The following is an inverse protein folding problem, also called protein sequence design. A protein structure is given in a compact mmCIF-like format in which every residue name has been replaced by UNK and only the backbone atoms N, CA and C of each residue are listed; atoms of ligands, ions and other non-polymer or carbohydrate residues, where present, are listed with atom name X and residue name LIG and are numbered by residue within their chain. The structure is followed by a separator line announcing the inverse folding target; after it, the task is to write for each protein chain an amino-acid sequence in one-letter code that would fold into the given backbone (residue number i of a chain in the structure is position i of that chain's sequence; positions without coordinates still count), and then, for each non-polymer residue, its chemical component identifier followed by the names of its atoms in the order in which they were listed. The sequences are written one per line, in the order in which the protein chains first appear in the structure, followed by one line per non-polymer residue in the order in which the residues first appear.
data_IF_878243430539
#
_entry.id   IF_878243430539
#
_cell.length_a   1.000
_cell.length_b   1.000
_cell.length_c   1.000
_cell.angle_alpha   90.00
_cell.angle_beta   90.00
_cell.angle_gamma   90.00
#
_symmetry.space_group_name_H-M   'P 1'
#
loop_
_entity.id
_entity.type
_entity.pdbx_description
1 polymer ?
#
# COMPACT_ATOMS: atom_id res chain seq x y z
N UNK A 1 19.19 2.51 -14.11
CA UNK A 1 18.56 1.58 -13.30
C UNK A 1 17.92 2.11 -12.63
N UNK A 2 18.67 3.69 -11.49
CA UNK A 2 17.79 4.11 -10.76
C UNK A 2 16.29 4.69 -11.25
N UNK A 3 16.03 5.14 -12.29
CA UNK A 3 15.03 5.96 -12.80
C UNK A 3 13.79 4.52 -12.99
N UNK A 4 14.37 3.21 -13.89
CA UNK A 4 13.43 2.14 -13.63
C UNK A 4 13.03 1.75 -12.15
N UNK A 5 13.49 1.97 -11.20
CA UNK A 5 13.21 1.31 -9.86
C UNK A 5 12.29 2.22 -9.14
N UNK A 6 12.26 3.82 -9.54
CA UNK A 6 11.89 5.03 -9.43
C UNK A 6 9.92 4.45 -9.47
N UNK A 7 10.15 4.34 -11.23
CA UNK A 7 8.71 3.43 -11.91
C UNK A 7 7.93 2.54 -11.39
N UNK A 8 8.74 1.28 -11.40
CA UNK A 8 8.86 0.04 -10.73
C UNK A 8 8.10 0.37 -9.27
N UNK A 9 8.35 1.34 -8.28
CA UNK A 9 8.23 1.48 -7.13
C UNK A 9 7.06 2.64 -7.22
N UNK A 10 6.88 3.49 -8.12
CA UNK A 10 5.77 4.32 -8.61
C UNK A 10 4.22 3.94 -8.95
N UNK A 11 4.23 2.09 -9.62
CA UNK A 11 3.56 2.05 -10.07
C UNK A 11 3.14 0.94 -9.45
N UNK A 12 3.63 0.02 -7.69
CA UNK A 12 3.63 -0.46 -6.81
C UNK A 12 2.91 0.02 -6.08
N UNK A 13 3.04 1.67 -5.83
CA UNK A 13 2.29 2.48 -4.63
C UNK A 13 0.97 2.85 -5.03
N UNK A 14 0.93 2.86 -6.46
CA UNK A 14 -0.86 3.32 -7.19
C UNK A 14 -1.58 2.22 -6.58
N UNK A 15 -0.94 0.74 -7.08
CA UNK A 15 -1.94 -0.25 -6.60
C UNK A 15 -2.11 -0.86 -5.58
N UNK A 16 -1.34 -0.59 -4.58
CA UNK A 16 -0.93 -1.44 -3.00
C UNK A 16 -1.20 -0.37 -2.48
N UNK A 17 -1.02 1.12 -2.11
CA UNK A 17 -1.32 2.19 -1.27
C UNK A 17 -1.49 3.60 -2.02
N UNK A 18 -2.89 3.72 -2.47
CA UNK A 18 -3.13 4.88 -3.30
C UNK A 18 -3.84 6.15 -2.36
N UNK A 19 -3.61 5.42 -0.98
CA UNK A 19 -3.58 6.44 0.06
C UNK A 19 -2.21 7.52 0.29
N UNK A 20 -1.02 6.42 0.28
CA UNK A 20 0.37 7.34 0.09
C UNK A 20 0.48 8.09 -1.34
N UNK A 21 -0.25 7.55 -2.35
CA UNK A 21 -0.29 7.88 -3.54
C UNK A 21 -0.92 9.33 -3.43
N UNK A 22 -2.02 9.63 -3.21
CA UNK A 22 -2.38 10.76 -2.97
C UNK A 22 -1.86 11.84 -2.36
N UNK A 23 -1.27 11.70 -0.81
CA UNK A 23 -0.40 12.24 0.28
C UNK A 23 0.24 12.86 -0.48
N UNK A 24 1.10 11.96 -1.70
CA UNK A 24 2.64 12.36 -1.60
C UNK A 24 2.12 13.41 -3.21
N UNK A 25 1.08 13.55 -3.70
CA UNK A 25 0.63 13.88 -4.80
C UNK A 25 0.23 15.37 -4.39
N UNK A 26 -0.95 15.34 -3.25
CA UNK A 26 -1.64 16.66 -2.42
C UNK A 26 0.04 17.53 -1.77
N UNK A 27 0.46 16.57 -1.11
CA UNK A 27 2.28 17.94 -0.80
C UNK A 27 3.27 17.88 -2.38
N UNK A 28 2.70 17.43 -3.48
CA UNK A 28 4.06 17.69 -3.64
C UNK A 28 5.47 16.91 -3.80
N UNK A 29 5.49 16.18 -3.10
CA UNK A 29 6.11 15.34 -2.65
C UNK A 29 6.35 14.48 -3.08
N UNK A 30 5.95 13.94 -4.63
CA UNK A 30 6.21 12.23 -5.00
C UNK A 30 7.72 12.13 -5.42
N UNK A 31 8.58 12.94 -6.26
CA UNK A 31 9.75 13.04 -6.61
C UNK A 31 10.84 12.99 -5.64
N UNK A 32 10.71 13.88 -4.87
CA UNK A 32 11.42 13.67 -3.18
C UNK A 32 11.57 12.30 -2.52
N UNK A 33 10.08 11.46 -2.03
CA UNK A 33 10.40 10.20 -1.62
C UNK A 33 10.75 9.22 -2.74
N UNK A 34 10.40 9.11 -3.72
CA UNK A 34 11.12 8.25 -4.48
C UNK A 34 12.63 8.29 -4.82
N UNK A 35 13.17 9.90 -4.77
CA UNK A 35 14.51 9.84 -4.76
C UNK A 35 15.08 9.42 -3.24
N UNK A 36 14.57 9.89 -2.24
CA UNK A 36 15.05 9.05 -1.00
C UNK A 36 14.89 7.26 -0.71
N UNK A 37 13.95 6.97 -1.40
CA UNK A 37 13.45 5.79 -1.31
C UNK A 37 14.61 4.86 -2.34
N UNK A 38 15.04 5.43 -3.39
CA UNK A 38 16.03 4.62 -4.28
C UNK A 38 17.73 5.31 -3.44
N UNK A 39 17.95 6.33 -2.99
CA UNK A 39 19.02 6.47 -2.06
C UNK A 39 19.14 5.27 -0.90
N UNK A 40 18.23 5.10 -0.33
CA UNK A 40 18.50 3.95 0.75
C UNK A 40 18.85 2.52 0.10
N UNK A 41 18.92 1.86 -1.49
CA UNK A 41 19.07 0.42 -1.73
C UNK A 41 20.41 0.96 -2.90
N UNK A 42 20.90 2.69 -2.68
CA UNK A 42 21.97 2.32 -3.60
C UNK A 42 23.13 1.61 -3.04
N UNK A 43 23.42 1.45 -2.34
CA UNK A 43 24.65 0.94 -1.85
C UNK A 43 24.67 -0.52 -2.47
N UNK A 44 23.28 -1.21 -1.81
CA UNK A 44 23.21 -2.79 -2.60
C UNK A 44 23.15 -2.89 -3.90
N UNK A 45 22.46 -1.49 -4.71
CA UNK A 45 22.67 -1.65 -6.37
C UNK A 45 23.87 -1.56 -6.58
N UNK A 46 24.65 -0.69 -6.42
CA UNK A 46 26.20 -0.43 -6.44
C UNK A 46 26.65 -1.28 -6.30
N UNK A 47 26.72 -2.38 -5.17
CA UNK A 47 27.33 -3.46 -5.12
C UNK A 47 27.22 -5.17 -6.11
N UNK A 48 25.76 -4.61 -6.83
CA UNK A 48 25.34 -5.99 -7.20
C UNK A 48 25.58 -5.53 -8.76
N UNK A 49 25.53 -4.47 -9.24
CA UNK A 49 25.59 -3.67 -10.69
C UNK A 49 27.72 -4.14 -10.42
N UNK A 50 28.07 -4.12 -9.36
CA UNK A 50 29.94 -4.44 -9.66
C UNK A 50 30.10 -5.55 -9.97
N UNK A 51 29.01 -6.89 -9.18
CA UNK A 51 29.47 -8.20 -9.23
C UNK A 51 28.55 -8.70 -10.60
N UNK A 52 28.28 -7.98 -11.58
CA UNK A 52 27.74 -8.14 -12.96
C UNK A 52 26.12 -9.13 -12.84
N UNK A 53 25.29 -9.03 -11.63
CA UNK A 53 24.34 -9.48 -11.48
C UNK A 53 23.33 -9.00 -12.53
N UNK A 54 22.64 -10.18 -12.84
CA UNK A 54 21.64 -10.25 -14.24
C UNK A 54 20.28 -8.97 -13.22
N UNK A 55 19.98 -7.62 -14.40
CA UNK A 55 19.33 -6.86 -14.31
C UNK A 55 17.98 -7.21 -13.72
N UNK A 56 16.93 -8.23 -14.16
CA UNK A 56 15.91 -8.88 -13.02
C UNK A 56 16.43 -9.37 -11.98
N UNK A 57 17.08 -9.51 -11.48
CA UNK A 57 17.49 -10.53 -10.22
C UNK A 57 18.21 -8.75 -9.40
N UNK A 58 18.63 -7.93 -9.87
CA UNK A 58 18.83 -6.17 -9.10
C UNK A 58 17.06 -6.33 -9.07
N UNK A 59 16.48 -5.64 -10.39
CA UNK A 59 14.75 -5.19 -9.65
C UNK A 59 14.28 -6.13 -8.67
N UNK A 60 14.42 -7.35 -9.05
CA UNK A 60 13.46 -8.11 -7.57
C UNK A 60 13.32 -7.57 -6.47
N UNK A 61 15.35 -7.90 -5.92
CA UNK A 61 15.78 -7.34 -5.17
C UNK A 61 15.51 -6.08 -4.55
N UNK A 62 15.95 -5.15 -5.20
CA UNK A 62 15.63 -3.34 -4.65
C UNK A 62 14.29 -3.56 -4.36
N UNK A 63 13.05 -3.90 -5.62
CA UNK A 63 12.09 -3.94 -5.31
C UNK A 63 11.29 -4.07 -3.80
N UNK A 64 11.91 -5.76 -3.56
CA UNK A 64 11.45 -6.32 -2.23
C UNK A 64 11.83 -5.12 -0.83
N UNK A 65 13.28 -4.91 -1.19
CA UNK A 65 13.42 -3.85 -0.24
C UNK A 65 12.61 -2.39 -0.14
N UNK A 66 12.66 -1.71 -1.46
CA UNK A 66 11.76 -0.27 -1.39
C UNK A 66 10.36 -0.35 -1.01
N UNK A 67 10.01 -1.62 -0.87
CA UNK A 67 8.34 -2.20 -0.72
C UNK A 67 8.16 -2.30 0.27
N UNK A 68 9.02 -3.04 1.49
CA UNK A 68 8.74 -3.85 2.83
C UNK A 68 8.23 -2.92 3.84
N UNK A 69 8.05 -2.02 3.74
CA UNK A 69 7.69 -0.58 4.74
C UNK A 69 5.98 -0.42 4.39
N UNK A 70 5.75 -0.41 2.95
CA UNK A 70 4.39 -0.69 2.33
C UNK A 70 3.75 -1.68 2.53
N UNK A 71 3.89 -3.03 3.19
CA UNK A 71 3.52 -3.45 3.94
C UNK A 71 3.19 -4.23 5.04
N UNK A 72 2.06 -4.81 5.58
CA UNK A 72 0.81 -5.16 4.81
C UNK A 72 -0.01 -3.36 4.34
N UNK A 73 -0.36 -3.64 3.11
CA UNK A 73 -1.01 -2.71 2.56
C UNK A 73 -2.64 -2.81 3.66
N UNK A 74 -2.75 -1.41 3.80
CA UNK A 74 -4.27 -0.98 4.62
C UNK A 74 -5.34 -1.06 3.66
N UNK A 75 -5.14 -0.63 2.58
CA UNK A 75 -5.80 0.02 1.47
C UNK A 75 -6.60 -1.48 0.79
N UNK A 76 -5.41 -2.53 0.54
CA UNK A 76 -5.72 -3.99 0.16
C UNK A 76 -6.60 -4.51 0.87
N UNK A 77 -6.23 -4.28 2.00
CA UNK A 77 -7.19 -5.08 3.24
C UNK A 77 -8.50 -4.72 3.51
N UNK A 78 -8.60 -3.54 3.66
CA UNK A 78 -10.30 -2.48 3.92
C UNK A 78 -10.46 -3.19 2.30
N UNK A 79 -10.07 -3.13 1.50
CA UNK A 79 -10.32 -3.50 -0.32
C UNK A 79 -10.88 -4.57 0.20
N UNK A 80 -10.23 -5.91 0.44
CA UNK A 80 -11.03 -7.17 0.61
C UNK A 80 -12.11 -7.21 1.47
N UNK A 81 -12.07 -6.92 2.49
CA UNK A 81 -12.73 -6.99 4.20
C UNK A 81 -13.93 -6.05 3.32
N UNK A 82 -14.17 -5.06 2.51
CA UNK A 82 -15.35 -4.40 1.76
C UNK A 82 -16.13 -5.43 0.52
N UNK A 83 -15.04 -6.27 -0.71
CA UNK A 83 -15.52 -6.79 -1.34
C UNK A 83 -15.90 -8.30 -0.62
N UNK A 84 -15.22 -8.89 0.52
CA UNK A 84 -15.73 -10.36 1.32
C UNK A 84 -17.13 -10.08 1.82
N UNK A 85 -17.18 -9.41 3.12
CA UNK A 85 -18.34 -8.67 3.64
C UNK A 85 -19.32 -8.14 3.36
N UNK A 86 -19.19 -7.56 2.32
CA UNK A 86 -20.17 -6.13 1.97
C UNK A 86 -20.32 -6.09 0.62
N UNK A 87 -20.20 -7.28 -0.31
CA UNK A 87 -20.00 -7.39 -1.55
C UNK A 87 -21.10 -6.23 -2.59
N UNK A 88 -22.45 -6.28 -2.15
CA UNK A 88 -23.38 -5.27 -2.71
C UNK A 88 -22.83 -3.88 -2.94
N UNK A 89 -22.43 -3.26 -1.90
CA UNK A 89 -21.70 -2.04 -1.34
C UNK A 89 -20.72 -2.10 -2.39
N UNK A 90 -19.59 -2.98 -2.53
CA UNK A 90 -18.79 -3.43 -3.29
C UNK A 90 -18.75 -2.88 -4.43
N UNK A 91 -19.77 -3.95 -4.92
CA UNK A 91 -19.98 -3.89 -6.61
C UNK A 91 -20.39 -1.90 -6.93
N UNK A 92 -21.39 -1.88 -6.43
CA UNK A 92 -21.66 -0.39 -6.56
C UNK A 92 -20.88 0.30 -6.50
N UNK A 93 -19.61 0.66 -5.43
CA UNK A 93 -19.08 1.52 -5.31
C UNK A 93 -17.97 1.65 -6.63
N UNK A 94 -17.56 -0.18 -7.33
CA UNK A 94 -16.25 -0.24 -8.26
C UNK A 94 -17.32 0.00 -9.96
N UNK A 95 -18.78 -0.50 -9.96
CA UNK A 95 -19.70 0.45 -10.92
C UNK A 95 -19.80 1.80 -11.01
N UNK A 96 -19.92 2.69 -10.03
CA UNK A 96 -19.68 3.90 -10.63
C UNK A 96 -18.32 4.44 -10.10
N UNK A 97 -17.36 3.76 -9.95
CA UNK A 97 -15.90 4.27 -10.59
C UNK A 97 -15.12 4.96 -9.42
N UNK A 98 -15.98 4.84 -7.82
CA UNK A 98 -15.29 5.25 -6.75
C UNK A 98 -14.70 4.51 -5.97
N UNK A 99 -14.70 3.37 -6.01
CA UNK A 99 -14.36 2.17 -4.73
C UNK A 99 -12.66 2.65 -4.16
N UNK A 100 -11.85 3.32 -5.00
CA UNK A 100 -10.88 3.54 -4.72
C UNK A 100 -11.12 4.78 -3.48
N UNK A 101 -11.68 5.81 -4.13
CA UNK A 101 -12.00 6.80 -3.13
C UNK A 101 -12.55 6.19 -1.79
N UNK A 102 -13.41 5.31 -1.64
CA UNK A 102 -14.41 5.30 -0.97
C UNK A 102 -13.24 4.35 0.35
N UNK A 103 -12.67 3.35 -0.77
CA UNK A 103 -11.78 2.84 0.70
C UNK A 103 -10.53 3.61 0.90
N UNK A 104 -10.38 4.53 0.59
CA UNK A 104 -9.36 5.42 1.23
C UNK A 104 -9.99 6.14 2.68
N UNK A 105 -11.50 6.40 2.31
CA UNK A 105 -12.15 7.19 3.36
C UNK A 105 -12.24 6.23 4.40
N UNK A 106 -12.23 4.67 4.47
CA UNK A 106 -13.17 3.92 5.26
C UNK A 106 -11.88 3.62 5.92
N UNK A 107 -10.34 3.39 5.35
CA UNK A 107 -9.08 3.64 6.33
C UNK A 107 -8.90 4.47 7.12
N UNK A 108 -9.10 5.67 6.69
CA UNK A 108 -9.75 7.22 7.87
C UNK A 108 -10.56 6.48 8.66
N UNK A 109 -11.82 6.41 8.29
CA UNK A 109 -12.42 5.58 9.31
C UNK A 109 -11.90 4.98 10.06
N UNK A 110 -11.43 3.88 10.32
CA UNK A 110 -10.46 2.45 10.70
C UNK A 110 -9.20 2.82 11.35
N UNK A 111 -9.14 4.23 11.01
CA UNK A 111 -7.69 5.12 11.79
C UNK A 111 -7.47 4.88 13.49
N UNK A 112 -8.33 4.95 14.00
CA UNK A 112 -8.49 4.62 15.25
C UNK A 112 -8.06 3.31 16.09
N UNK A 113 -8.39 2.26 14.87
CA UNK A 113 -8.61 0.56 15.20
C UNK A 113 -7.15 0.38 14.87
N UNK A 114 -6.57 0.75 13.66
CA UNK A 114 -5.25 0.59 13.23
C UNK A 114 -4.34 1.14 14.06
N UNK A 115 -4.38 1.73 14.88
CA UNK A 115 -3.57 2.82 15.46
C UNK A 115 -3.56 1.65 17.26
N UNK A 116 -4.96 1.57 17.74
CA UNK A 116 -4.90 0.78 19.17
C UNK A 116 -4.66 -0.69 18.65
N UNK A 117 -4.86 -1.35 17.91
CA UNK A 117 -4.29 -2.70 17.93
C UNK A 117 -2.78 -3.16 16.91
N UNK A 118 -2.54 -2.19 16.10
CA UNK A 118 -1.61 -2.24 15.61
C UNK A 118 -1.92 -2.95 13.80
N UNK A 119 -1.48 -2.98 12.63
CA UNK A 119 -1.75 -3.24 11.55
C UNK A 119 -0.02 -4.06 10.98
N UNK A 120 0.26 -5.16 11.15
CA UNK A 120 1.86 -5.61 10.97
C UNK A 120 1.26 -7.40 10.11
N UNK A 121 2.32 -7.68 9.04
CA UNK A 121 2.26 -9.35 8.84
C UNK A 121 2.06 -10.18 9.26
N UNK A 122 2.30 -9.73 11.03
CA UNK A 122 2.22 -11.06 11.86
C UNK A 122 0.55 -10.98 12.89
N UNK A 123 0.13 -10.04 12.53
CA UNK A 123 -1.34 -9.58 13.55
C UNK A 123 -2.42 -9.41 12.13
N UNK A 124 -2.30 -9.24 11.01
CA UNK A 124 -3.09 -9.28 9.82
C UNK A 124 -4.32 -9.41 9.58
N UNK A 125 -3.93 -11.39 10.34
CA UNK A 125 -5.07 -12.47 9.92
C UNK A 125 -5.90 -12.46 11.87
N UNK A 126 -5.60 -11.75 12.30
CA UNK A 126 -5.90 -11.47 13.94
C UNK A 126 -7.63 -11.22 13.73
N UNK A 127 -8.47 -12.64 14.09
CA UNK A 127 -10.06 -12.38 14.42
C UNK A 127 -10.75 -10.84 14.89
N UNK A 128 -9.42 -10.67 16.19
CA UNK A 128 -10.46 -8.98 16.70
C UNK A 128 -10.07 -7.88 15.86
N UNK A 129 -8.89 -7.88 15.38
CA UNK A 129 -8.67 -6.87 14.18
C UNK A 129 -9.83 -6.79 13.00
N UNK A 130 -9.97 -7.92 12.49
CA UNK A 130 -10.82 -7.92 11.29
C UNK A 130 -12.59 -8.09 11.71
N UNK A 131 -12.71 -8.51 12.74
CA UNK A 131 -14.27 -8.02 13.43
C UNK A 131 -14.36 -6.50 13.96
N UNK A 132 -13.24 -6.02 14.18
CA UNK A 132 -13.21 -4.70 14.87
C UNK A 132 -13.49 -4.01 13.49
N UNK A 133 -12.76 -4.06 12.46
CA UNK A 133 -12.74 -3.40 11.06
C UNK A 133 -14.04 -3.85 10.54
N UNK A 134 -14.79 -4.89 10.54
CA UNK A 134 -15.93 -5.13 9.94
C UNK A 134 -17.17 -4.28 10.97
N UNK A 135 -17.06 -4.51 11.98
CA UNK A 135 -17.94 -3.41 12.21
C UNK A 135 -17.81 -2.18 12.49
N UNK A 136 -16.54 -1.32 11.98
CA UNK A 136 -16.58 -0.07 12.12
C UNK A 136 -16.82 0.04 10.57
N UNK A 137 -16.60 -0.87 9.29
CA UNK A 137 -17.11 -0.24 7.96
C UNK A 137 -18.60 -0.41 8.24
N UNK A 138 -18.94 -1.45 8.76
CA UNK A 138 -20.66 -1.17 8.68
C UNK A 138 -21.54 -0.19 9.45
N UNK A 139 -20.66 0.77 10.21
CA UNK A 139 -20.92 1.92 10.98
C UNK A 139 -20.74 3.30 10.33
N UNK A 140 -19.79 2.77 9.16
CA UNK A 140 -19.51 3.60 7.72
C UNK A 140 -20.58 4.07 6.46
N UNK A 141 -21.30 2.59 6.38
CA UNK A 141 -21.74 2.43 5.34
C UNK A 141 -23.25 2.74 5.62
N UNK A 142 -23.73 2.79 7.43
CA UNK A 142 -25.44 3.08 7.42
C UNK A 142 -25.48 4.38 7.36
#
# INVERSE_FOLDING_TARGET
MEDLLKEKLWFYIIHNNPDLMFTLQEDYSVLDYLNEKISSVKPILDDMLSDDTPQYIIEEICLNVLTEDLKPSRFLYIRSLLSDEFEKTYAAFQESGILTYEVINLIESCRPIFETIGFTKENEEDPNLRNALIGQIADYLN
#
